data_IF_261297328343
#
_entry.id   IF_261297328343
#
_cell.length_a   1.000
_cell.length_b   1.000
_cell.length_c   1.000
_cell.angle_alpha   90.00
_cell.angle_beta   90.00
_cell.angle_gamma   90.00
#
_symmetry.space_group_name_H-M   'P 1'
#
loop_
_entity.id
_entity.type
_entity.pdbx_description
1 polymer ?
#
# COMPACT_ATOMS: atom_id res chain seq x y z
N UNK A 1 -2.21 -12.92 -22.36
CA UNK A 1 -2.29 -13.34 -20.93
C UNK A 1 -0.75 -13.66 -20.32
N UNK A 2 0.06 -12.40 -19.88
CA UNK A 2 0.86 -12.18 -19.72
C UNK A 2 1.24 -13.33 -18.16
N UNK A 3 1.88 -14.88 -18.33
CA UNK A 3 1.87 -14.98 -16.48
C UNK A 3 2.39 -13.82 -15.99
N UNK A 4 2.14 -14.08 -15.09
CA UNK A 4 2.43 -13.62 -13.60
C UNK A 4 3.62 -13.48 -13.25
N UNK A 5 4.92 -13.44 -13.73
CA UNK A 5 6.13 -13.58 -12.99
C UNK A 5 5.96 -13.32 -11.62
N UNK A 6 6.00 -14.16 -10.69
CA UNK A 6 5.60 -14.19 -9.09
C UNK A 6 6.63 -13.30 -8.85
N UNK A 7 6.28 -12.59 -7.68
CA UNK A 7 7.47 -11.58 -6.99
C UNK A 7 8.49 -11.78 -6.70
N UNK A 8 8.66 -12.87 -6.38
CA UNK A 8 9.86 -13.69 -5.81
C UNK A 8 10.46 -13.98 -7.20
N UNK A 9 10.23 -14.28 -8.16
CA UNK A 9 10.97 -14.66 -9.69
C UNK A 9 11.16 -13.23 -9.84
N UNK A 10 10.59 -12.36 -10.05
CA UNK A 10 10.78 -10.74 -10.86
C UNK A 10 12.28 -10.44 -9.74
N UNK A 11 11.88 -10.28 -8.93
CA UNK A 11 13.26 -9.62 -7.54
C UNK A 11 14.22 -10.63 -7.72
N UNK A 12 14.42 -11.86 -8.32
CA UNK A 12 15.68 -12.39 -8.78
C UNK A 12 16.29 -12.20 -9.74
N UNK A 13 15.48 -11.89 -10.89
CA UNK A 13 15.88 -11.07 -12.18
C UNK A 13 16.24 -9.99 -11.81
N UNK A 14 15.83 -9.32 -11.00
CA UNK A 14 16.28 -7.58 -10.85
C UNK A 14 17.21 -7.54 -9.94
N UNK A 15 18.26 -8.51 -9.12
CA UNK A 15 19.04 -8.86 -8.44
C UNK A 15 18.50 -7.49 -7.31
N UNK A 16 17.20 -7.34 -6.57
CA UNK A 16 16.88 -6.93 -5.62
C UNK A 16 17.27 -7.78 -4.44
N UNK A 17 17.72 -6.95 -3.18
CA UNK A 17 17.82 -7.92 -1.93
C UNK A 17 16.55 -8.38 -1.13
N UNK A 18 16.30 -9.56 -1.20
CA UNK A 18 14.91 -9.89 -0.32
C UNK A 18 14.68 -8.72 1.03
N UNK A 19 13.40 -8.66 0.70
CA UNK A 19 13.35 -8.12 2.54
C UNK A 19 12.53 -8.83 2.74
N UNK A 20 12.50 -8.66 4.48
CA UNK A 20 12.01 -10.07 5.70
C UNK A 20 10.28 -9.83 5.21
N UNK A 21 9.68 -8.49 4.58
CA UNK A 21 8.82 -8.56 4.32
C UNK A 21 7.75 -9.44 3.47
N UNK A 22 9.14 -10.03 1.91
CA UNK A 22 8.73 -10.55 1.15
C UNK A 22 7.79 -11.79 0.76
N UNK A 23 8.52 -12.35 2.04
CA UNK A 23 8.20 -13.86 2.40
C UNK A 23 6.90 -13.70 2.51
N UNK A 24 6.07 -13.01 3.31
CA UNK A 24 4.58 -12.56 3.74
C UNK A 24 4.32 -12.21 2.66
N UNK A 25 4.06 -11.34 1.49
CA UNK A 25 3.94 -10.92 0.01
C UNK A 25 3.57 -12.17 -0.43
N UNK A 26 4.82 -12.78 -0.56
CA UNK A 26 4.80 -14.57 -1.32
C UNK A 26 3.77 -15.46 -0.92
N UNK A 27 3.88 -15.62 0.27
CA UNK A 27 2.47 -16.27 0.96
C UNK A 27 0.86 -15.80 0.03
N UNK A 28 1.28 -14.73 0.66
CA UNK A 28 -0.46 -14.08 0.31
C UNK A 28 -0.47 -14.01 -1.15
N UNK A 29 0.43 -14.03 -1.73
CA UNK A 29 0.42 -14.79 -3.69
C UNK A 29 0.09 -15.78 -3.64
N UNK A 30 0.21 -16.65 -3.08
CA UNK A 30 0.06 -17.99 -2.92
C UNK A 30 0.90 -19.00 -3.72
N UNK A 31 2.72 -18.41 -3.41
CA UNK A 31 3.72 -18.69 -4.16
C UNK A 31 4.67 -19.58 -3.22
N UNK A 32 4.18 -19.64 -1.70
CA UNK A 32 4.54 -20.28 -0.80
C UNK A 32 3.90 -21.05 0.18
N UNK A 33 3.86 -21.93 0.32
CA UNK A 33 2.90 -23.02 1.54
C UNK A 33 3.11 -22.62 2.49
N UNK A 34 2.17 -22.99 3.56
CA UNK A 34 1.77 -22.61 4.91
C UNK A 34 3.24 -23.38 5.82
N UNK A 35 3.20 -24.63 5.46
CA UNK A 35 4.40 -25.57 6.22
C UNK A 35 6.18 -25.83 5.51
N UNK A 36 6.02 -24.16 4.71
CA UNK A 36 7.36 -24.03 4.11
C UNK A 36 7.92 -22.47 5.45
N UNK A 37 6.99 -21.97 6.13
CA UNK A 37 7.20 -21.15 6.88
C UNK A 37 7.71 -21.69 8.18
N UNK A 38 9.13 -20.37 8.61
CA UNK A 38 9.29 -21.38 10.08
C UNK A 38 8.50 -20.55 11.01
N UNK A 39 8.82 -21.36 12.17
CA UNK A 39 7.74 -21.28 13.33
C UNK A 39 7.64 -19.58 13.77
N UNK A 40 8.90 -18.89 13.76
CA UNK A 40 9.19 -17.68 14.31
C UNK A 40 8.39 -16.54 12.91
N UNK A 41 8.11 -16.96 12.04
CA UNK A 41 7.83 -16.30 10.72
C UNK A 41 5.92 -16.81 10.93
N UNK A 42 5.63 -18.08 11.06
CA UNK A 42 4.20 -17.92 11.43
C UNK A 42 3.55 -16.94 12.80
N UNK A 43 4.30 -16.86 13.95
CA UNK A 43 4.09 -16.38 14.72
C UNK A 43 3.94 -14.64 14.21
N UNK A 44 4.68 -14.05 13.53
CA UNK A 44 4.56 -12.58 13.09
C UNK A 44 3.72 -12.65 12.28
N UNK A 45 3.13 -13.55 11.43
CA UNK A 45 2.38 -13.85 10.35
C UNK A 45 0.85 -13.68 11.08
N UNK A 46 0.94 -14.20 12.12
CA UNK A 46 0.08 -14.45 13.50
C UNK A 46 -0.69 -12.66 13.98
N UNK A 47 0.59 -11.92 14.37
CA UNK A 47 0.41 -10.89 14.52
C UNK A 47 0.15 -9.92 13.77
N UNK A 48 0.52 -10.10 12.49
CA UNK A 48 0.08 -9.10 11.29
C UNK A 48 -1.55 -9.22 11.08
N UNK A 49 -1.93 -10.62 11.22
CA UNK A 49 -3.45 -11.10 10.72
C UNK A 49 -3.84 -10.32 12.16
N UNK A 50 -4.04 -10.40 13.53
CA UNK A 50 -4.77 -9.72 14.23
C UNK A 50 -4.44 -8.36 14.29
N UNK A 51 -3.58 -7.49 13.70
CA UNK A 51 -3.53 -5.84 13.76
C UNK A 51 -4.12 -5.88 12.58
N UNK A 52 -4.27 -6.48 11.51
CA UNK A 52 -5.01 -6.37 10.17
C UNK A 52 -6.60 -6.46 11.11
N UNK A 53 -6.99 -7.40 11.37
CA UNK A 53 -8.49 -8.03 12.48
C UNK A 53 -9.33 -6.60 12.70
N UNK A 54 -8.41 -6.47 14.19
CA UNK A 54 -8.62 -5.34 14.95
C UNK A 54 -8.79 -3.94 14.06
N UNK A 55 -8.00 -3.39 12.80
CA UNK A 55 -7.98 -2.42 12.06
C UNK A 55 -9.22 -2.10 10.82
N UNK A 56 -9.62 -3.77 10.85
CA UNK A 56 -10.85 -4.02 9.62
C UNK A 56 -12.30 -3.93 10.76
N UNK A 57 -12.01 -4.01 12.28
CA UNK A 57 -13.26 -3.52 13.09
C UNK A 57 -13.15 -2.50 13.28
N UNK A 58 -12.61 -1.36 13.01
CA UNK A 58 -12.61 0.32 13.44
C UNK A 58 -11.78 0.23 14.27
N UNK A 59 -11.18 -0.07 14.60
CA UNK A 59 -9.97 0.26 16.10
C UNK A 59 -9.22 1.39 15.44
N UNK A 60 -9.03 2.34 16.30
CA UNK A 60 -8.10 3.68 15.90
C UNK A 60 -6.45 2.56 16.02
N UNK A 61 -5.70 3.26 15.95
CA UNK A 61 -4.05 3.14 15.71
C UNK A 61 -3.67 2.54 16.99
N UNK A 62 -4.04 3.79 18.07
CA UNK A 62 -3.45 3.69 19.28
C UNK A 62 -4.33 2.74 19.49
N UNK A 63 -5.50 2.21 19.87
CA UNK A 63 -6.01 1.09 20.29
C UNK A 63 -5.28 -0.39 19.68
N UNK A 64 -5.11 -0.77 18.34
CA UNK A 64 -4.19 -1.31 17.70
C UNK A 64 -3.30 -1.58 18.53
N UNK A 65 -2.89 -0.73 18.81
CA UNK A 65 -1.31 -0.60 19.37
C UNK A 65 -1.11 -1.44 20.88
N UNK A 66 -2.13 -0.85 21.49
CA UNK A 66 -1.84 -1.25 23.14
C UNK A 66 -2.59 -2.48 23.06
N UNK A 67 -3.72 -3.17 21.99
CA UNK A 67 -4.11 -4.21 22.19
C UNK A 67 -2.64 -5.36 21.70
N UNK A 68 -1.85 -4.69 20.76
CA UNK A 68 -0.81 -6.14 20.44
C UNK A 68 -0.14 -6.00 21.49
N UNK A 69 0.43 -4.98 22.02
CA UNK A 69 1.41 -4.93 23.34
C UNK A 69 0.69 -5.30 24.98
N UNK A 70 0.04 -5.30 25.25
CA UNK A 70 -1.23 -6.49 25.82
C UNK A 70 -1.20 -7.89 25.54
N UNK A 71 -1.43 -8.33 24.67
CA UNK A 71 -1.63 -9.82 23.79
C UNK A 71 -0.29 -10.08 23.88
N UNK A 72 0.91 -9.98 23.56
CA UNK A 72 2.22 -10.01 22.80
C UNK A 72 2.93 -10.04 23.59
N UNK A 73 3.28 -8.85 24.95
CA UNK A 73 4.20 -8.50 25.47
C UNK A 73 5.04 -7.96 25.28
N UNK A 74 5.15 -6.97 23.80
CA UNK A 74 5.83 -5.81 22.99
C UNK A 74 6.16 -5.05 23.73
N UNK A 75 7.15 -4.25 23.14
CA UNK A 75 7.30 -3.13 23.05
C UNK A 75 6.65 -1.78 22.29
N UNK A 76 6.04 -0.67 22.25
CA UNK A 76 5.00 0.33 21.94
C UNK A 76 5.71 0.35 20.05
N UNK A 77 7.16 0.68 20.03
CA UNK A 77 7.96 0.53 18.84
C UNK A 77 7.85 -0.55 18.16
N UNK A 78 7.93 -1.95 18.26
CA UNK A 78 7.39 -2.94 17.94
C UNK A 78 5.83 -3.31 17.32
N UNK A 79 5.18 -2.88 18.14
CA UNK A 79 3.85 -2.67 17.92
C UNK A 79 3.60 -1.60 16.83
N UNK A 80 4.46 -0.83 16.99
CA UNK A 80 3.93 0.20 15.80
C UNK A 80 4.57 -0.08 14.11
N UNK A 81 5.80 -1.10 14.37
CA UNK A 81 6.06 -1.46 13.41
C UNK A 81 5.38 -2.91 12.70
N UNK A 82 5.39 -3.69 13.35
CA UNK A 82 4.20 -4.62 13.01
C UNK A 82 2.62 -3.88 12.60
N UNK A 83 2.26 -3.11 13.23
CA UNK A 83 0.75 -2.48 12.36
C UNK A 83 1.43 -1.76 11.26
N UNK A 84 2.12 -1.10 10.81
CA UNK A 84 2.61 -0.42 9.61
C UNK A 84 3.00 -1.30 8.70
N UNK A 85 3.54 -2.72 8.89
CA UNK A 85 3.91 -3.35 7.98
C UNK A 85 2.83 -4.40 7.98
N UNK A 86 1.60 -4.78 8.90
CA UNK A 86 0.41 -5.39 8.65
C UNK A 86 -0.55 -4.58 7.63
N UNK A 87 -0.78 -2.87 7.64
CA UNK A 87 -1.30 -2.20 6.47
C UNK A 87 -0.41 -2.24 4.94
N UNK A 88 0.67 -2.19 5.75
CA UNK A 88 1.26 -2.82 3.63
C UNK A 88 1.02 -4.07 3.31
N UNK A 89 1.02 -5.18 3.67
CA UNK A 89 0.65 -6.35 3.14
C UNK A 89 -0.39 -6.32 3.41
N UNK A 90 -1.76 -5.85 4.24
CA UNK A 90 -3.02 -5.79 3.73
C UNK A 90 -3.71 -4.95 2.81
N UNK A 91 -3.32 -3.79 2.89
CA UNK A 91 -3.28 -2.30 2.12
C UNK A 91 -4.19 -1.51 3.39
N UNK A 92 -4.44 -0.18 3.08
CA UNK A 92 -4.89 1.05 3.97
C UNK A 92 -6.26 0.38 3.88
N UNK A 93 -7.10 0.55 4.76
CA UNK A 93 -8.50 0.08 4.86
C UNK A 93 -9.34 1.49 4.11
N UNK A 94 -8.57 2.45 4.63
CA UNK A 94 -9.05 4.22 3.99
C UNK A 94 -9.05 4.38 2.61
N UNK A 95 -8.07 3.99 2.03
CA UNK A 95 -7.88 3.78 0.90
C UNK A 95 -8.30 2.79 -0.12
N UNK A 96 -9.11 1.65 0.58
CA UNK A 96 -9.42 0.64 0.07
C UNK A 96 -11.50 0.99 -0.06
N UNK A 97 -11.88 1.38 0.92
CA UNK A 97 -12.87 2.18 1.15
C UNK A 97 -13.28 3.58 0.00
N UNK A 98 -12.33 3.76 -0.12
CA UNK A 98 -12.66 4.83 -0.63
C UNK A 98 -12.54 4.18 -2.67
N UNK A 99 -11.53 3.82 -3.05
CA UNK A 99 -11.52 2.94 -4.11
C UNK A 99 -12.69 2.38 -4.40
N UNK A 100 -13.00 1.80 -3.42
CA UNK A 100 -14.80 0.96 -3.11
C UNK A 100 -15.42 1.82 -4.02
N UNK A 101 -15.29 2.33 -3.15
CA UNK A 101 -16.60 3.70 -3.02
C UNK A 101 -16.86 4.55 -4.28
N UNK A 102 -15.25 4.95 -5.02
CA UNK A 102 -15.08 5.43 -6.30
C UNK A 102 -15.63 4.30 -7.63
N UNK A 103 -14.99 3.02 -7.09
CA UNK A 103 -15.81 2.11 -7.97
C UNK A 103 -17.21 1.71 -8.32
N UNK A 104 -18.03 1.91 -7.49
CA UNK A 104 -19.26 1.89 -7.18
C UNK A 104 -20.19 2.84 -7.72
N UNK A 105 -19.64 4.26 -7.60
CA UNK A 105 -19.99 5.29 -8.27
C UNK A 105 -19.71 5.23 -9.39
N UNK A 106 -18.30 5.46 -10.00
CA UNK A 106 -18.06 5.10 -11.76
C UNK A 106 -19.33 3.56 -12.00
N UNK A 107 -19.86 2.82 -11.77
CA UNK A 107 -20.53 1.45 -12.33
C UNK A 107 -22.05 2.40 -12.03
N UNK A 108 -22.60 2.88 -10.98
CA UNK A 108 -23.81 3.96 -11.02
C UNK A 108 -23.98 4.81 -12.27
N UNK A 109 -22.94 5.71 -12.01
CA UNK A 109 -22.99 6.61 -13.16
C UNK A 109 -22.92 6.46 -14.65
N UNK A 110 -22.33 5.12 -14.85
CA UNK A 110 -22.54 4.33 -16.09
C UNK A 110 -24.04 3.93 -16.38
N UNK A 111 -24.44 3.23 -15.47
CA UNK A 111 -25.98 2.72 -15.33
C UNK A 111 -26.94 3.95 -15.41
N UNK A 112 -26.93 4.83 -14.87
CA UNK A 112 -27.72 6.26 -15.10
C UNK A 112 -27.39 6.91 -16.29
N UNK A 113 -26.40 6.72 -17.17
CA UNK A 113 -26.01 7.21 -18.45
C UNK A 113 -26.44 6.68 -19.32
N UNK A 114 -26.42 5.22 -19.18
CA UNK A 114 -27.55 3.81 -20.30
C UNK A 114 -28.90 4.34 -19.89
N UNK A 115 -29.16 4.44 -18.73
CA UNK A 115 -30.87 4.36 -18.97
C UNK A 115 -31.10 5.93 -19.39
N UNK A 116 -30.95 7.07 -19.30
CA UNK A 116 -30.46 7.85 -20.11
C UNK A 116 -30.57 8.04 -21.47
N UNK A 117 -30.17 7.67 -21.54
CA UNK A 117 -29.39 7.21 -23.38
C UNK A 117 -30.69 6.83 -23.80
N UNK A 118 -31.45 5.59 -23.07
CA UNK A 118 -32.83 4.79 -23.48
C UNK A 118 -33.58 5.47 -23.76
N UNK A 119 -34.23 6.59 -22.42
CA UNK A 119 -34.76 7.64 -22.45
C UNK A 119 -35.22 9.04 -23.57
N UNK A 120 -33.73 8.48 -24.59
CA UNK A 120 -33.11 9.47 -24.96
C UNK A 120 -33.51 11.10 -24.52
N UNK A 121 -32.65 11.23 -23.52
CA UNK A 121 -32.07 12.38 -22.78
C UNK A 121 -30.90 12.56 -22.87
N UNK A 122 -30.13 12.84 -23.88
CA UNK A 122 -28.86 12.68 -24.24
C UNK A 122 -28.09 13.38 -23.60
N UNK A 123 -28.68 14.64 -23.44
CA UNK A 123 -28.12 15.53 -22.23
C UNK A 123 -27.77 15.21 -21.12
N UNK A 124 -28.58 14.44 -20.35
CA UNK A 124 -28.47 14.12 -18.78
C UNK A 124 -27.19 12.82 -19.19
N UNK A 125 -27.50 11.96 -19.94
CA UNK A 125 -26.59 10.67 -20.46
C UNK A 125 -24.60 11.40 -20.84
N UNK A 126 -24.76 12.68 -20.94
CA UNK A 126 -22.89 13.05 -21.49
C UNK A 126 -22.84 13.79 -20.15
N UNK A 127 -23.33 14.55 -18.73
CA UNK A 127 -23.22 14.72 -17.72
C UNK A 127 -23.07 13.65 -16.97
N UNK A 128 -23.76 12.42 -16.82
CA UNK A 128 -23.66 11.24 -15.93
C UNK A 128 -22.36 10.50 -16.50
N UNK A 129 -21.84 10.60 -17.76
CA UNK A 129 -20.48 10.23 -18.48
C UNK A 129 -19.26 10.88 -18.26
N UNK A 130 -19.61 12.16 -18.14
CA UNK A 130 -18.16 12.64 -17.95
C UNK A 130 -17.97 13.17 -16.51
N UNK A 131 -18.89 12.44 -15.71
CA UNK A 131 -18.91 12.65 -13.91
C UNK A 131 -18.26 11.15 -13.69
N UNK A 132 -18.54 9.88 -14.73
CA UNK A 132 -17.83 8.67 -14.67
C UNK A 132 -16.46 8.64 -14.74
N UNK A 133 -15.89 9.66 -15.70
CA UNK A 133 -14.81 9.51 -16.50
C UNK A 133 -13.82 10.72 -15.69
N UNK A 134 -14.96 11.68 -15.03
CA UNK A 134 -13.81 12.57 -13.81
C UNK A 134 -13.85 11.38 -12.83
N UNK A 135 -14.47 10.80 -12.12
CA UNK A 135 -14.40 9.70 -11.06
C UNK A 135 -13.23 8.41 -11.61
N UNK A 136 -12.92 7.85 -12.43
CA UNK A 136 -11.98 6.97 -12.87
C UNK A 136 -10.68 7.55 -13.08
N UNK A 137 -10.69 9.17 -13.21
CA UNK A 137 -9.30 10.09 -13.44
C UNK A 137 -8.88 9.88 -15.20
N UNK A 138 -9.85 9.77 -16.03
CA UNK A 138 -9.24 9.31 -18.05
C UNK A 138 -9.05 11.01 -17.81
N UNK A 139 -8.92 11.87 -17.41
CA UNK A 139 -8.72 13.58 -17.56
C UNK A 139 -7.45 13.99 -17.27
N UNK A 140 -6.86 12.92 -16.30
CA UNK A 140 -5.45 13.55 -15.14
C UNK A 140 -4.60 12.36 -16.14
N UNK A 141 -3.73 13.24 -16.55
CA UNK A 141 -2.46 12.85 -17.15
C UNK A 141 -1.79 12.03 -16.22
N UNK A 142 -1.35 10.43 -16.75
CA UNK A 142 -0.53 9.94 -15.70
C UNK A 142 0.67 10.64 -14.96
N UNK A 143 0.82 11.71 -14.45
CA UNK A 143 2.06 12.75 -14.08
C UNK A 143 3.67 11.76 -13.63
N UNK A 144 3.78 10.56 -14.55
CA UNK A 144 5.24 9.62 -14.07
C UNK A 144 6.43 10.84 -14.72
N UNK A 145 6.43 11.36 -14.10
CA UNK A 145 7.74 12.61 -14.23
C UNK A 145 7.72 13.47 -13.03
N UNK A 146 9.02 13.91 -13.03
CA UNK A 146 9.52 14.91 -12.29
C UNK A 146 8.81 16.41 -12.56
N UNK A 147 8.28 17.21 -11.76
CA UNK A 147 8.33 18.38 -12.56
C UNK A 147 9.23 19.24 -12.03
N UNK A 148 9.33 20.13 -13.28
CA UNK A 148 10.56 21.14 -12.60
C UNK A 148 10.47 22.19 -11.29
N UNK A 149 9.38 21.88 -10.94
CA UNK A 149 9.19 22.45 -9.42
C UNK A 149 9.79 22.05 -8.08
N UNK A 150 9.98 20.38 -8.53
CA UNK A 150 10.68 19.82 -7.31
C UNK A 150 11.82 19.92 -7.24
N UNK A 151 12.80 20.11 -8.54
CA UNK A 151 14.10 20.42 -8.43
C UNK A 151 14.48 21.93 -7.92
N UNK A 152 13.17 22.79 -7.80
CA UNK A 152 13.62 24.08 -6.80
C UNK A 152 13.20 23.95 -5.17
N UNK A 153 12.89 23.65 -5.19
CA UNK A 153 12.75 22.96 -3.36
C UNK A 153 14.38 22.47 -2.85
N UNK A 154 14.28 23.76 -1.73
CA UNK A 154 15.43 23.29 -1.00
C UNK A 154 15.82 22.53 -0.19
N UNK A 155 16.82 21.43 -0.37
CA UNK A 155 17.31 20.25 0.01
C UNK A 155 17.61 20.45 0.97
N UNK A 156 16.74 20.39 2.04
CA UNK A 156 16.87 20.05 4.06
C UNK A 156 18.10 19.28 3.77
N UNK A 157 19.50 20.26 3.86
CA UNK A 157 20.64 19.39 4.27
C UNK A 157 20.61 19.48 5.55
N UNK A 158 20.15 18.24 6.54
CA UNK A 158 20.35 18.01 8.39
C UNK A 158 22.04 18.00 8.35
N UNK A 159 23.15 18.95 8.52
CA UNK A 159 24.23 18.99 9.21
C UNK A 159 23.86 18.14 9.99
N UNK A 160 24.95 16.62 10.38
CA UNK A 160 24.98 16.05 11.72
C UNK A 160 26.25 16.37 12.51
N UNK A 161 26.48 16.98 13.45
CA UNK A 161 27.62 17.70 13.94
C UNK A 161 28.54 16.67 14.66
N UNK A 162 28.36 15.32 14.26
CA UNK A 162 28.91 14.23 14.89
C UNK A 162 29.55 13.48 13.98
N UNK A 163 31.22 14.18 13.89
CA UNK A 163 32.02 13.61 12.96
C UNK A 163 32.56 12.03 13.13
N UNK A 164 32.28 11.18 13.75
CA UNK A 164 31.74 9.83 13.94
C UNK A 164 30.94 9.00 13.45
N UNK A 165 29.79 9.87 12.92
CA UNK A 165 28.84 9.17 11.82
C UNK A 165 28.86 9.63 10.41
N UNK A 166 29.71 10.38 9.94
CA UNK A 166 29.90 11.12 8.85
C UNK A 166 30.93 9.92 8.25
N UNK A 167 32.10 9.59 9.25
CA UNK A 167 32.89 8.20 8.97
C UNK A 167 32.04 6.88 8.20
N UNK A 168 31.10 6.34 8.91
CA UNK A 168 30.41 5.51 8.78
C UNK A 168 29.78 5.36 8.04
N UNK A 169 28.86 6.70 7.26
CA UNK A 169 28.56 6.75 6.07
C UNK A 169 28.78 6.56 5.02
N UNK A 170 29.99 7.56 4.99
CA UNK A 170 31.12 7.13 3.68
C UNK A 170 31.84 6.07 3.27
N UNK A 171 31.98 4.88 4.43
CA UNK A 171 32.54 3.53 4.19
C UNK A 171 31.14 3.05 3.50
N UNK A 172 29.75 3.24 3.61
CA UNK A 172 28.59 2.68 3.65
C UNK A 172 28.73 3.16 1.67
N UNK A 173 29.14 4.04 1.43
CA UNK A 173 29.56 4.97 -0.04
C UNK A 173 30.72 4.26 -0.49
N UNK A 174 30.99 3.99 -0.55
CA UNK A 174 32.76 3.52 -0.97
C UNK A 174 32.97 2.33 -1.24
N UNK A 175 31.95 1.73 -1.13
CA UNK A 175 31.68 -0.07 -2.06
C UNK A 175 30.71 -0.04 -2.63
#
# INVERSE_FOLDING_TARGET
>A
MAKKLGIGKLKRVLRIDEDTLDVYLRYYAQEIEYEQLTETQCDILERYRKAWALYCMGRTDEMVRSQLMRDYNIQERQARYIFEESKFIHGKLDQVDKDGRRAASMAFYDLMANMAMKEKQYETAVIARDKADKLAKLHESDELGFTPEDFMRTAKFVFINNVNVLKKQQMDLDE
#
